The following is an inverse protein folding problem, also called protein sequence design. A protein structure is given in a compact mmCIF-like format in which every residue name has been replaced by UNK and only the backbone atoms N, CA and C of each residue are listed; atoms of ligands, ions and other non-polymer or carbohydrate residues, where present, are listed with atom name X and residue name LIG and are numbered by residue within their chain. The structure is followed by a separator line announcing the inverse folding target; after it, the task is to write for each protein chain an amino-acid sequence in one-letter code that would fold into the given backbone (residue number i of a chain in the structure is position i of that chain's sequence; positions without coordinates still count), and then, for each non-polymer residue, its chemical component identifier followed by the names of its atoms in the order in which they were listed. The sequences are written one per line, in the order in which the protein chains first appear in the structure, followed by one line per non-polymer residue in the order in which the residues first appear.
data_IF_420000649896
#
_entry.id   IF_420000649896
#
_cell.length_a   1.000
_cell.length_b   1.000
_cell.length_c   1.000
_cell.angle_alpha   90.00
_cell.angle_beta   90.00
_cell.angle_gamma   90.00
#
_symmetry.space_group_name_H-M   'P 1'
#
loop_
_entity.id
_entity.type
_entity.pdbx_description
1 polymer ?
#
# COMPACT_ATOMS: atom_id res chain seq x y z
N UNK A 1 -10.43 1.87 4.11
CA UNK A 1 -10.67 2.07 2.89
C UNK A 1 -12.28 2.24 2.85
N UNK A 2 -12.85 1.80 2.88
CA UNK A 2 -14.75 1.89 3.29
C UNK A 2 -14.90 2.98 4.14
N UNK A 3 -14.20 3.40 5.01
CA UNK A 3 -14.95 4.67 6.12
C UNK A 3 -14.16 5.70 5.52
N UNK A 4 -13.51 5.71 5.04
CA UNK A 4 -12.62 7.00 4.19
C UNK A 4 -13.70 7.39 2.77
N UNK A 5 -13.58 6.20 2.08
CA UNK A 5 -14.75 6.25 1.23
C UNK A 5 -16.27 7.45 1.77
N UNK A 6 -16.66 6.52 2.83
CA UNK A 6 -18.21 7.16 3.76
C UNK A 6 -17.74 8.31 4.12
N UNK A 7 -16.45 9.21 4.71
CA UNK A 7 -16.76 10.23 4.97
C UNK A 7 -16.50 11.27 4.62
N UNK A 8 -16.25 10.97 2.83
CA UNK A 8 -16.09 12.00 1.74
C UNK A 8 -16.80 12.16 1.41
N UNK A 9 -17.97 11.71 1.02
CA UNK A 9 -19.33 11.75 0.33
C UNK A 9 -20.52 11.80 1.16
N UNK A 10 -20.72 12.13 2.40
CA UNK A 10 -21.31 12.17 3.36
C UNK A 10 -21.02 13.65 3.44
N UNK A 11 -22.52 14.84 3.14
CA UNK A 11 -22.37 16.11 3.85
C UNK A 11 -21.66 16.35 4.87
N UNK A 12 -20.71 17.24 5.32
CA UNK A 12 -19.86 17.13 6.40
C UNK A 12 -19.34 15.89 7.37
N UNK A 13 -19.41 15.26 6.09
CA UNK A 13 -18.64 13.72 6.74
C UNK A 13 -16.94 13.91 7.49
N UNK A 14 -16.29 15.03 6.97
CA UNK A 14 -14.89 15.51 7.04
C UNK A 14 -14.54 15.82 8.44
N UNK A 15 -15.91 16.50 9.39
CA UNK A 15 -15.72 17.11 10.21
C UNK A 15 -16.41 16.17 11.49
N UNK A 16 -16.46 14.97 11.35
CA UNK A 16 -16.95 13.52 12.14
C UNK A 16 -15.49 13.15 12.95
N UNK A 17 -15.44 13.01 13.84
CA UNK A 17 -14.50 11.71 14.55
C UNK A 17 -13.75 10.71 13.89
N UNK A 18 -14.80 10.35 13.17
CA UNK A 18 -14.39 9.27 12.07
C UNK A 18 -13.74 9.35 11.09
N UNK A 19 -13.55 10.99 10.49
CA UNK A 19 -12.53 11.56 9.59
C UNK A 19 -11.24 11.51 10.42
N UNK A 20 -11.25 12.24 11.76
CA UNK A 20 -10.03 11.88 12.52
C UNK A 20 -9.23 10.11 12.87
N UNK A 21 -10.06 9.63 13.05
CA UNK A 21 -9.83 8.07 13.00
C UNK A 21 -9.05 7.67 11.71
N UNK A 22 -9.52 8.31 10.65
CA UNK A 22 -9.58 7.71 9.45
C UNK A 22 -7.99 8.38 9.36
N UNK A 23 -7.91 9.70 9.35
CA UNK A 23 -6.43 10.41 9.36
C UNK A 23 -5.08 10.05 10.26
N UNK A 24 -5.39 9.74 11.70
CA UNK A 24 -4.70 8.41 12.28
C UNK A 24 -4.46 7.56 11.63
N UNK A 25 -5.05 6.85 11.07
CA UNK A 25 -5.08 5.22 10.37
C UNK A 25 -4.25 5.78 8.90
N UNK A 26 -4.20 6.86 7.94
CA UNK A 26 -3.96 6.79 6.65
C UNK A 26 -2.69 6.34 6.52
N UNK A 27 -1.50 6.96 7.42
CA UNK A 27 -0.45 5.88 7.12
C UNK A 27 0.25 4.63 7.31
N UNK A 28 -1.14 3.88 7.91
CA UNK A 28 -0.64 2.45 8.51
C UNK A 28 -1.67 1.83 6.99
N UNK A 29 -2.54 2.15 6.35
CA UNK A 29 -3.50 1.26 5.63
C UNK A 29 -3.00 0.48 4.79
N UNK A 30 -2.72 1.69 3.66
CA UNK A 30 -1.70 0.55 2.69
C UNK A 30 -0.43 0.31 2.76
N UNK A 31 0.56 0.66 3.47
CA UNK A 31 1.51 -0.04 3.80
C UNK A 31 1.32 -1.94 4.63
N UNK A 32 0.05 -1.28 5.13
CA UNK A 32 -0.32 -2.48 5.88
C UNK A 32 -0.84 -3.83 4.73
N UNK A 33 -1.88 -3.26 3.92
CA UNK A 33 -2.40 -3.84 3.36
C UNK A 33 -1.09 -4.41 1.87
N UNK A 34 -0.03 -3.24 2.00
CA UNK A 34 0.68 -4.27 1.10
C UNK A 34 1.93 -5.40 1.16
N UNK A 35 2.01 -4.88 2.95
CA UNK A 35 2.67 -5.76 3.83
C UNK A 35 1.84 -7.56 3.75
N UNK A 36 0.40 -7.26 3.84
CA UNK A 36 -0.02 -8.35 4.12
C UNK A 36 -0.30 -9.30 2.60
N UNK A 37 -0.06 -8.68 1.48
CA UNK A 37 -0.41 -8.94 0.30
C UNK A 37 0.80 -9.60 -0.04
N UNK A 38 1.92 -9.30 0.13
CA UNK A 38 3.66 -9.70 -0.22
C UNK A 38 3.92 -10.97 0.87
N UNK A 39 3.28 -10.76 2.21
CA UNK A 39 3.65 -11.70 2.97
C UNK A 39 2.79 -12.71 2.58
N UNK A 40 1.63 -13.40 1.80
CA UNK A 40 0.61 -14.12 1.55
C UNK A 40 1.57 -14.92 0.22
N UNK A 41 2.16 -13.44 -0.64
CA UNK A 41 2.66 -13.95 -1.95
C UNK A 41 3.79 -14.96 -1.85
N UNK A 42 4.29 -15.42 -0.85
CA UNK A 42 5.25 -16.42 -0.85
C UNK A 42 5.47 -17.50 -1.65
N UNK A 43 4.24 -18.11 -2.23
CA UNK A 43 4.24 -19.00 -3.22
C UNK A 43 4.58 -18.66 -4.49
N UNK A 44 4.76 -17.46 -5.00
CA UNK A 44 4.86 -16.44 -6.60
C UNK A 44 6.60 -17.32 -6.00
N UNK A 45 7.33 -17.61 -5.53
CA UNK A 45 9.01 -18.22 -5.41
C UNK A 45 9.24 -19.45 -6.32
N UNK A 46 7.80 -20.21 -5.88
CA UNK A 46 7.84 -21.31 -6.84
C UNK A 46 7.05 -21.28 -7.86
N UNK A 47 6.64 -20.20 -8.47
CA UNK A 47 5.55 -20.54 -9.50
C UNK A 47 6.17 -20.50 -11.18
N UNK A 48 5.85 -21.17 -11.95
CA UNK A 48 6.28 -20.71 -13.16
C UNK A 48 5.26 -19.05 -13.91
N UNK A 49 6.20 -18.76 -14.59
CA UNK A 49 5.01 -17.82 -15.45
C UNK A 49 3.29 -18.14 -15.90
N UNK A 50 2.96 -19.24 -16.24
CA UNK A 50 1.81 -19.71 -16.63
C UNK A 50 1.36 -20.01 -15.18
N UNK A 51 1.78 -20.01 -14.22
CA UNK A 51 1.32 -20.49 -12.60
C UNK A 51 0.53 -18.83 -12.19
N UNK A 52 1.53 -18.30 -12.20
CA UNK A 52 1.59 -16.89 -11.78
C UNK A 52 0.32 -16.44 -12.20
N UNK A 53 0.28 -16.12 -13.61
CA UNK A 53 -0.82 -15.54 -14.34
C UNK A 53 -2.29 -16.09 -14.10
N UNK A 54 -2.51 -17.55 -14.19
CA UNK A 54 -3.48 -18.19 -13.95
C UNK A 54 -4.39 -18.34 -12.24
N UNK A 55 -3.00 -18.31 -11.43
CA UNK A 55 -3.58 -18.47 -9.86
C UNK A 55 -3.26 -17.00 -9.38
N UNK A 56 -2.68 -16.22 -9.78
CA UNK A 56 -2.86 -14.53 -9.04
C UNK A 56 -3.14 -13.48 -10.13
N UNK A 57 -2.49 -13.16 -11.19
CA UNK A 57 -3.00 -11.93 -12.22
C UNK A 57 -4.05 -12.26 -12.54
N UNK A 58 -4.65 -13.16 -12.93
CA UNK A 58 -6.08 -13.19 -13.83
C UNK A 58 -6.71 -12.48 -12.66
N UNK A 59 -7.03 -12.98 -11.72
CA UNK A 59 -7.80 -12.86 -10.75
C UNK A 59 -7.35 -11.58 -9.92
N UNK A 60 -6.65 -10.39 -10.45
CA UNK A 60 -6.54 -9.10 -10.46
C UNK A 60 -6.98 -8.68 -11.63
N UNK A 61 -6.27 -9.16 -12.66
CA UNK A 61 -6.27 -8.35 -13.81
C UNK A 61 -8.37 -7.98 -14.21
N UNK A 62 -8.98 -9.44 -14.44
CA UNK A 62 -9.81 -9.71 -14.56
C UNK A 62 -11.00 -8.65 -13.80
N UNK A 63 -11.21 -8.05 -12.66
CA UNK A 63 -11.65 -7.60 -11.77
C UNK A 63 -11.63 -6.08 -12.12
N UNK A 64 -10.11 -5.53 -12.09
CA UNK A 64 -9.70 -4.11 -12.87
C UNK A 64 -9.86 -3.76 -14.17
N UNK A 65 -9.98 -5.13 -15.06
CA UNK A 65 -10.17 -4.33 -16.48
C UNK A 65 -11.80 -3.78 -16.11
N UNK A 66 -12.63 -5.03 -15.74
CA UNK A 66 -13.76 -4.84 -16.07
C UNK A 66 -14.35 -3.35 -15.28
N UNK A 67 -13.91 -3.35 -14.06
CA UNK A 67 -14.45 -2.45 -12.80
C UNK A 67 -14.10 -0.95 -13.07
N UNK A 68 -12.71 -0.88 -13.60
CA UNK A 68 -12.03 0.40 -13.78
C UNK A 68 -12.67 0.75 -15.46
N UNK A 69 -13.00 -0.16 -16.43
CA UNK A 69 -14.05 0.15 -18.04
C UNK A 69 -15.54 0.71 -17.22
N UNK A 70 -16.01 0.04 -16.06
CA UNK A 70 -17.55 0.85 -16.07
C UNK A 70 -17.11 2.22 -15.11
N UNK A 71 -16.22 2.37 -14.55
CA UNK A 71 -16.00 3.40 -13.64
C UNK A 71 -15.87 4.89 -14.82
N UNK A 72 -14.79 3.96 -15.71
CA UNK A 72 -14.48 5.67 -16.35
C UNK A 72 -15.34 5.42 -17.44
N UNK A 73 -16.23 5.02 -17.71
CA UNK A 73 -17.28 4.82 -18.58
C UNK A 73 -18.18 6.29 -17.98
N UNK A 74 -18.72 5.32 -16.26
CA UNK A 74 -19.58 6.78 -15.98
C UNK A 74 -19.39 7.71 -15.89
N UNK A 75 -17.86 8.12 -15.52
CA UNK A 75 -17.31 9.18 -14.95
C UNK A 75 -17.37 9.95 -16.14
N UNK A 76 -17.13 9.29 -17.61
CA UNK A 76 -16.89 10.13 -18.47
C UNK A 76 -18.68 10.98 -19.04
N UNK A 77 -19.24 9.67 -18.59
CA UNK A 77 -20.76 10.44 -19.29
C UNK A 77 -21.43 11.42 -18.58
N UNK A 78 -21.04 11.25 -16.43
CA UNK A 78 -21.39 12.13 -16.01
C UNK A 78 -20.82 13.65 -16.70
N UNK A 79 -19.41 13.76 -16.84
CA UNK A 79 -18.25 14.91 -17.16
C UNK A 79 -18.75 15.59 -18.61
N UNK A 80 -19.56 14.34 -19.24
CA UNK A 80 -20.12 14.97 -20.59
C UNK A 80 -21.89 15.87 -20.50
N UNK A 81 -22.35 15.42 -19.52
CA UNK A 81 -23.74 15.70 -18.86
C UNK A 81 -23.75 17.23 -17.80
N UNK A 82 -22.18 16.76 -17.58
CA UNK A 82 -22.17 18.39 -16.29
C UNK A 82 -21.43 19.43 -17.35
N UNK A 83 -20.12 19.07 -17.74
CA UNK A 83 -19.31 19.87 -18.56
C UNK A 83 -19.44 19.69 -19.97
N UNK A 84 -19.76 19.07 -20.69
CA UNK A 84 -19.77 19.15 -21.80
C UNK A 84 -18.80 18.35 -23.00
N UNK A 85 -18.05 17.79 -21.27
CA UNK A 85 -16.57 16.94 -22.47
C UNK A 85 -16.85 16.09 -23.51
N UNK A 86 -15.99 15.15 -23.95
CA UNK A 86 -15.88 14.55 -25.46
C UNK A 86 -16.40 13.16 -24.79
N UNK A 87 -17.13 12.39 -25.24
CA UNK A 87 -17.13 11.01 -24.82
C UNK A 87 -16.33 10.15 -24.91
N UNK A 88 -15.75 8.92 -23.67
CA UNK A 88 -14.73 8.08 -23.67
C UNK A 88 -14.13 7.20 -24.89
N UNK A 89 -12.92 7.64 -25.43
CA UNK A 89 -12.44 7.33 -26.67
C UNK A 89 -11.26 5.99 -25.88
N UNK A 90 -11.25 5.15 -26.97
CA UNK A 90 -10.60 4.12 -26.93
C UNK A 90 -9.33 3.87 -26.44
N UNK A 91 -8.59 5.10 -26.82
CA UNK A 91 -6.85 5.28 -26.61
C UNK A 91 -7.00 6.22 -25.33
N UNK A 92 -8.01 6.54 -24.71
CA UNK A 92 -8.25 7.11 -23.11
C UNK A 92 -8.18 6.14 -22.37
N UNK A 93 -9.24 5.22 -22.33
CA UNK A 93 -9.68 4.24 -21.88
C UNK A 93 -8.19 3.02 -21.40
N UNK A 94 -7.71 2.67 -22.86
CA UNK A 94 -6.59 2.27 -22.37
C UNK A 94 -5.17 2.42 -21.48
N UNK A 95 -5.37 4.22 -22.48
CA UNK A 95 -4.23 4.72 -21.14
C UNK A 95 -4.24 4.98 -19.83
N UNK A 96 -5.54 5.09 -19.62
CA UNK A 96 -5.77 4.99 -18.18
C UNK A 96 -5.85 3.93 -17.28
N UNK A 97 -6.35 2.73 -18.00
CA UNK A 97 -6.00 1.20 -17.85
C UNK A 97 -4.51 0.72 -17.36
N UNK A 98 -3.72 0.87 -18.31
CA UNK A 98 -2.36 0.46 -18.46
C UNK A 98 -1.53 1.79 -17.69
N UNK A 99 -1.54 3.34 -16.96
CA UNK A 99 -1.11 3.43 -16.35
C UNK A 99 -1.79 3.16 -14.95
N UNK A 100 -2.72 2.80 -14.90
CA UNK A 100 -3.37 3.25 -13.23
C UNK A 100 -4.17 4.45 -12.77
N UNK A 101 -4.31 5.14 -13.70
CA UNK A 101 -4.95 6.17 -13.52
C UNK A 101 -6.74 5.96 -13.40
N UNK A 102 -6.62 5.15 -11.98
CA UNK A 102 -8.40 4.91 -11.69
C UNK A 102 -8.23 4.48 -10.36
N UNK A 103 -9.39 4.96 -9.67
CA UNK A 103 -9.70 4.47 -8.17
C UNK A 103 -8.98 3.35 -7.77
N UNK A 104 -9.44 2.22 -8.74
CA UNK A 104 -8.86 0.78 -8.41
C UNK A 104 -7.00 0.68 -8.44
N UNK A 105 -6.17 2.03 -8.42
CA UNK A 105 -4.78 1.62 -8.70
C UNK A 105 -4.35 0.73 -8.01
N UNK A 106 -4.34 0.17 -6.78
CA UNK A 106 -3.84 -0.44 -6.27
C UNK A 106 -3.97 -1.94 -6.59
N UNK A 107 -5.11 -1.93 -6.96
CA UNK A 107 -5.48 -3.75 -7.72
C UNK A 107 -4.09 -3.64 -9.15
N UNK A 108 -3.75 -2.68 -9.65
CA UNK A 108 -2.83 -2.45 -10.53
C UNK A 108 -1.81 -2.51 -10.36
N UNK A 109 -1.47 -1.92 -8.89
CA UNK A 109 0.17 -2.26 -8.26
C UNK A 109 0.29 -3.62 -7.95
N UNK A 110 -0.76 -4.34 -7.57
CA UNK A 110 -0.59 -5.65 -7.04
C UNK A 110 -0.22 -6.47 -8.49
N UNK A 111 -0.87 -6.18 -9.56
CA UNK A 111 -0.14 -7.07 -10.80
C UNK A 111 0.71 -6.95 -10.70
N UNK A 112 1.48 -5.48 -10.86
CA UNK A 112 2.91 -5.45 -11.36
C UNK A 112 3.94 -6.16 -10.22
N UNK A 113 3.40 -5.81 -9.01
CA UNK A 113 4.28 -5.91 -7.74
C UNK A 113 4.44 -7.43 -7.56
N UNK A 114 3.26 -8.47 -7.78
CA UNK A 114 3.34 -9.97 -8.17
C UNK A 114 4.32 -10.33 -9.48
N UNK A 115 4.07 -9.41 -10.24
CA UNK A 115 5.47 -9.63 -11.45
C UNK A 115 6.58 -9.27 -11.46
N UNK A 116 6.92 -8.04 -10.49
CA UNK A 116 8.20 -7.72 -9.95
C UNK A 116 8.93 -9.32 -9.18
N UNK A 117 7.93 -9.16 -7.95
CA UNK A 117 7.98 -10.70 -6.79
C UNK A 117 9.08 -11.97 -7.91
N UNK A 118 7.59 -12.15 -8.86
CA UNK A 118 8.14 -13.45 -9.64
C UNK A 118 9.60 -13.39 -10.33
N UNK A 119 9.89 -11.75 -11.07
CA UNK A 119 10.96 -11.43 -11.87
C UNK A 119 12.53 -11.86 -10.56
N UNK A 120 12.20 -11.51 -10.25
CA UNK A 120 13.33 -11.20 -8.42
C UNK A 120 13.19 -12.66 -8.14
N UNK A 121 12.67 -13.68 -7.77
CA UNK A 121 12.19 -15.00 -7.15
C UNK A 121 13.03 -15.74 -7.01
N UNK A 122 14.53 -15.62 -7.42
CA UNK A 122 15.77 -16.69 -7.78
C UNK A 122 16.78 -15.68 -7.38
N UNK A 123 16.55 -14.33 -7.16
CA UNK A 123 17.59 -13.58 -5.94
C UNK A 123 17.56 -14.48 -4.46
N UNK A 124 18.88 -13.65 -3.70
CA UNK A 124 18.77 -13.66 -2.49
C UNK A 124 18.09 -12.63 -2.15
N UNK A 125 17.69 -12.63 -0.56
CA UNK A 125 16.61 -11.24 -0.26
C UNK A 125 17.31 -10.22 -0.16
N UNK A 126 18.31 -9.79 -0.06
CA UNK A 126 19.39 -8.48 0.29
C UNK A 126 19.09 -8.14 -1.63
N UNK A 127 18.89 -8.92 -2.97
CA UNK A 127 19.04 -8.12 -3.86
C UNK A 127 17.73 -7.90 -4.48
N UNK A 128 16.77 -9.28 -4.00
CA UNK A 128 15.21 -8.58 -4.43
C UNK A 128 14.86 -7.55 -3.55
N UNK A 129 14.94 -7.21 -2.58
CA UNK A 129 14.53 -6.35 -1.54
C UNK A 129 15.25 -5.20 -1.96
N UNK A 130 17.01 -5.19 -2.26
CA UNK A 130 17.47 -3.93 -3.17
C UNK A 130 16.84 -3.42 -4.11
N UNK A 131 16.86 -4.05 -5.05
CA UNK A 131 16.08 -3.96 -6.78
C UNK A 131 14.63 -3.34 -6.68
N UNK A 132 13.61 -3.96 -5.32
CA UNK A 132 12.37 -2.93 -5.31
C UNK A 132 12.77 -1.73 -5.55
N UNK A 133 13.53 -0.76 -4.97
CA UNK A 133 14.11 0.60 -4.80
C UNK A 133 14.14 0.79 -6.12
N UNK A 134 14.44 0.24 -7.34
CA UNK A 134 14.90 1.40 -8.66
C UNK A 134 13.58 1.79 -8.87
N UNK A 135 12.35 2.10 -8.70
CA UNK A 135 11.71 3.19 -9.15
C UNK A 135 12.30 4.46 -8.70
N UNK A 136 12.78 4.68 -7.19
CA UNK A 136 13.64 5.26 -7.13
C UNK A 136 14.48 6.40 -8.36
N UNK A 137 14.92 5.69 -9.01
CA UNK A 137 15.55 6.22 -10.15
C UNK A 137 14.92 6.92 -11.20
N UNK A 138 13.70 6.77 -10.85
CA UNK A 138 12.74 7.71 -12.03
C UNK A 138 11.83 8.62 -10.79
N UNK A 139 11.81 8.93 -10.07
CA UNK A 139 11.50 9.79 -8.76
C UNK A 139 10.56 10.89 -9.65
N UNK A 140 11.55 11.75 -10.29
CA UNK A 140 11.25 13.18 -10.98
C UNK A 140 10.44 13.23 -12.00
N UNK A 141 10.28 11.40 -12.23
CA UNK A 141 8.74 11.58 -13.48
C UNK A 141 7.79 11.24 -12.62
N UNK A 142 7.85 10.63 -10.88
CA UNK A 142 5.93 10.67 -10.68
C UNK A 142 4.81 11.47 -10.66
N UNK A 143 5.58 12.56 -10.84
CA UNK A 143 4.04 13.77 -11.49
C UNK A 143 4.00 13.37 -12.88
N UNK A 144 4.22 12.88 -13.70
CA UNK A 144 4.17 12.53 -14.65
C UNK A 144 3.49 10.80 -15.01
N UNK A 145 3.76 10.05 -14.56
CA UNK A 145 3.39 8.91 -14.01
C UNK A 145 3.42 8.38 -12.69
N UNK A 146 2.03 8.42 -12.28
CA UNK A 146 1.79 8.13 -11.01
C UNK A 146 1.93 6.78 -10.49
N UNK A 147 1.95 5.84 -11.44
CA UNK A 147 2.11 4.76 -10.47
C UNK A 147 3.71 4.53 -10.13
N UNK A 148 4.61 5.66 -10.55
CA UNK A 148 6.18 5.53 -10.14
C UNK A 148 6.37 5.53 -8.86
N UNK A 149 5.79 6.51 -8.44
CA UNK A 149 5.18 6.97 -6.78
C UNK A 149 5.09 6.41 -5.71
N UNK A 150 4.05 5.33 -6.87
CA UNK A 150 3.25 4.31 -5.61
C UNK A 150 4.02 3.27 -5.75
N UNK A 151 5.24 2.97 -6.42
CA UNK A 151 6.08 1.84 -6.80
C UNK A 151 7.39 1.87 -6.09
N UNK A 152 7.87 3.42 -5.14
CA UNK A 152 8.37 3.84 -4.77
C UNK A 152 7.98 3.46 -3.29
N UNK A 153 7.07 3.87 -3.19
CA UNK A 153 6.01 3.93 -1.43
C UNK A 153 6.53 2.53 -1.37
N UNK A 154 5.40 1.72 -1.93
CA UNK A 154 4.62 0.30 -1.47
C UNK A 154 5.47 -1.17 -2.17
N UNK A 155 6.38 -0.86 -3.42
CA UNK A 155 7.32 -2.27 -3.95
C UNK A 155 8.05 -2.69 -2.98
N UNK A 156 8.64 -2.11 -2.25
CA UNK A 156 9.65 -2.34 -1.11
C UNK A 156 9.34 -3.15 -0.14
N UNK A 157 8.05 -2.54 0.53
CA UNK A 157 7.09 -3.14 1.46
C UNK A 157 6.84 -4.43 0.91
N UNK A 158 6.23 -4.69 -0.05
CA UNK A 158 5.52 -5.76 -0.28
C UNK A 158 6.46 -6.81 -0.56
N UNK A 159 7.68 -6.40 -1.49
CA UNK A 159 8.66 -7.39 -1.36
C UNK A 159 9.36 -7.97 -0.77
N UNK A 160 9.43 -6.86 0.33
CA UNK A 160 10.40 -7.11 2.07
C UNK A 160 9.36 -8.11 2.89
N UNK A 161 8.40 -7.95 2.55
CA UNK A 161 7.24 -8.62 3.28
C UNK A 161 7.13 -10.38 2.70
N UNK A 162 7.60 -10.82 1.54
CA UNK A 162 7.43 -11.83 0.83
C UNK A 162 9.10 -12.52 1.42
N UNK A 163 9.98 -11.77 1.77
CA UNK A 163 11.30 -12.49 1.54
C UNK A 163 11.51 -12.70 3.08
N UNK A 164 10.65 -11.67 4.09
CA UNK A 164 10.75 -11.27 5.26
C UNK A 164 10.00 -12.02 6.37
N UNK A 165 9.03 -12.81 5.60
CA UNK A 165 7.96 -13.62 5.91
C UNK A 165 7.96 -14.55 7.60
N UNK A 166 9.19 -14.83 7.77
CA UNK A 166 10.22 -16.00 8.80
C UNK A 166 9.69 -14.02 10.28
N UNK A 167 10.72 -12.99 9.64
CA UNK A 167 10.96 -12.30 10.92
C UNK A 167 9.46 -11.49 11.41
N UNK A 168 8.75 -11.39 10.23
CA UNK A 168 7.27 -10.66 10.54
C UNK A 168 6.60 -11.99 11.05
N UNK A 169 6.65 -13.67 10.91
CA UNK A 169 5.74 -13.53 12.11
C UNK A 169 6.66 -14.34 13.41
N UNK A 170 7.93 -14.44 13.32
CA UNK A 170 7.95 -14.30 14.96
C UNK A 170 8.09 -12.82 15.64
N UNK A 171 7.77 -11.81 14.97
CA UNK A 171 7.20 -10.37 15.09
C UNK A 171 5.76 -10.08 16.05
N UNK A 172 5.06 -10.69 14.70
CA UNK A 172 3.78 -11.36 15.03
C UNK A 172 3.03 -11.70 16.56
N UNK A 173 4.10 -12.95 16.45
CA UNK A 173 3.57 -14.25 17.79
C UNK A 173 4.46 -13.92 18.78
N UNK A 174 5.50 -12.95 18.90
CA UNK A 174 6.08 -12.33 19.96
C UNK A 174 5.09 -11.47 20.67
N UNK A 175 4.44 -10.25 19.97
CA UNK A 175 3.31 -9.54 20.09
C UNK A 175 1.93 -10.31 20.75
N UNK A 176 1.39 -11.71 20.62
CA UNK A 176 0.43 -12.43 20.18
C UNK A 176 0.92 -12.90 22.14
N UNK A 177 1.83 -13.52 22.18
CA UNK A 177 2.41 -14.81 23.29
C UNK A 177 1.95 -13.67 24.82
N UNK A 178 1.41 -12.73 24.93
CA UNK A 178 1.13 -11.85 26.26
C UNK A 178 -0.53 -12.48 26.49
N UNK A 179 -1.49 -12.89 25.89
CA UNK A 179 -2.34 -12.60 25.14
C UNK A 179 -2.73 -14.84 25.83
N UNK A 180 -1.31 -15.47 25.10
CA UNK A 180 -1.33 -16.56 25.62
C UNK A 180 -0.63 -16.96 26.87
N UNK A 181 -0.71 -16.31 27.53
CA UNK A 181 -0.09 -16.04 29.11
C UNK A 181 1.32 -16.38 29.16
N UNK A 182 1.39 -15.90 27.87
CA UNK A 182 3.10 -16.31 28.18
C UNK A 182 4.01 -15.15 27.53
N UNK A 183 4.66 -14.29 28.76
CA UNK A 183 4.47 -12.82 28.85
C UNK A 183 6.72 -13.41 28.82
N UNK A 184 7.00 -13.06 27.65
CA UNK A 184 8.67 -13.22 27.27
C UNK A 184 9.44 -11.48 27.00
N UNK A 185 10.43 -11.82 27.04
CA UNK A 185 11.46 -10.77 26.59
C UNK A 185 11.56 -10.22 25.47
N UNK A 186 10.83 -11.14 24.56
CA UNK A 186 10.36 -10.99 22.48
C UNK A 186 9.39 -10.24 22.76
N UNK A 187 8.27 -10.56 23.80
CA UNK A 187 6.78 -9.48 23.58
C UNK A 187 7.52 -7.98 23.89
N UNK A 188 8.22 -8.18 25.22
CA UNK A 188 8.85 -6.51 25.50
C UNK A 188 9.01 -5.86 24.48
N UNK A 189 10.29 -6.34 23.55
CA UNK A 189 10.74 -5.77 21.92
C UNK A 189 9.71 -5.64 21.57
N UNK A 190 8.99 -6.71 21.17
CA UNK A 190 7.92 -6.26 19.75
C UNK A 190 7.15 -4.75 20.12
N UNK A 191 6.85 -5.05 21.48
CA UNK A 191 5.65 -3.36 22.02
C UNK A 191 7.00 -2.72 21.84
N UNK A 192 8.04 -2.65 22.30
CA UNK A 192 8.67 -1.53 22.46
C UNK A 192 9.63 -1.06 21.36
N UNK A 193 9.64 -1.89 20.11
CA UNK A 193 10.22 -1.69 18.76
C UNK A 193 9.08 -0.62 18.00
N UNK A 194 7.70 -1.08 18.29
CA UNK A 194 6.46 -0.86 17.95
C UNK A 194 6.58 1.10 18.15
N UNK A 195 6.35 0.98 19.51
CA UNK A 195 6.68 2.41 20.06
C UNK A 195 7.28 3.05 19.64
N UNK A 196 8.57 2.89 19.67
CA UNK A 196 9.68 3.65 19.04
C UNK A 196 9.71 3.75 17.80
N UNK A 197 9.16 2.71 16.95
CA UNK A 197 9.04 3.29 15.07
C UNK A 197 8.40 4.02 14.78
N UNK A 198 7.00 3.95 15.64
CA UNK A 198 5.99 4.69 15.63
C UNK A 198 6.54 5.96 16.09
N UNK A 199 6.74 6.34 16.98
CA UNK A 199 7.26 7.48 17.32
C UNK A 199 8.11 8.16 16.24
N UNK A 200 9.13 7.69 16.02
CA UNK A 200 9.78 7.74 15.20
C UNK A 200 9.31 8.20 13.51
N UNK A 201 8.56 7.53 13.25
CA UNK A 201 7.79 8.11 11.57
C UNK A 201 7.07 9.38 12.52
N UNK A 202 6.40 9.19 13.24
CA UNK A 202 5.49 11.14 13.62
C UNK A 202 6.56 11.85 13.55
N UNK A 203 7.53 11.52 13.99
CA UNK A 203 8.52 12.81 14.52
C UNK A 203 9.43 13.02 13.11
N UNK A 204 9.46 12.28 11.63
CA UNK A 204 10.16 12.91 10.92
C UNK A 204 9.01 13.31 10.02
N UNK A 205 7.95 12.90 10.16
CA UNK A 205 6.70 13.23 9.40
C UNK A 205 6.04 14.75 9.75
N UNK A 206 6.29 15.41 11.71
CA UNK A 206 6.22 16.47 11.92
C UNK A 206 7.48 17.35 11.92
N UNK A 207 8.74 16.90 12.02
CA UNK A 207 9.70 17.83 11.61
C UNK A 207 10.34 18.28 9.85
N UNK A 208 9.25 17.32 9.12
CA UNK A 208 9.14 17.60 7.77
C UNK A 208 8.20 18.37 7.26
N UNK A 209 7.07 18.51 8.14
CA UNK A 209 6.09 19.50 8.19
C UNK A 209 6.51 20.87 8.52
N UNK A 210 7.61 20.55 9.49
CA UNK A 210 7.85 21.94 9.95
C UNK A 210 8.85 22.57 8.95
N UNK A 211 9.04 22.41 7.74
CA UNK A 211 10.38 22.69 6.85
C UNK A 211 9.22 24.06 5.94
N UNK A 212 9.77 24.97 6.34
CA UNK A 212 8.72 25.97 5.39
C UNK A 212 9.66 26.29 4.12
N UNK A 213 8.99 26.91 2.92
CA UNK A 213 10.08 27.29 2.06
C UNK A 213 9.78 26.38 0.88
N UNK A 214 10.74 26.30 -0.08
CA UNK A 214 10.48 25.52 -1.08
C UNK A 214 12.25 24.91 -0.96
N UNK A 215 12.09 23.65 -1.19
CA UNK A 215 13.17 22.48 -1.19
C UNK A 215 13.57 21.89 -2.45
N UNK A 216 14.72 22.67 -2.66
CA UNK A 216 15.50 22.08 -4.12
C UNK A 216 16.53 20.83 -3.75
N UNK A 217 16.66 19.90 -3.70
CA UNK A 217 17.92 18.96 -4.03
C UNK A 217 18.45 18.63 -5.34
N UNK A 218 19.66 18.67 -5.46
CA UNK A 218 20.06 17.82 -7.16
C UNK A 218 20.37 16.30 -6.67
N UNK A 219 19.17 16.27 -8.02
CA UNK A 219 19.73 14.23 -7.57
C UNK A 219 20.40 13.80 -8.69
N UNK A 220 21.71 13.15 -8.32
CA UNK A 220 22.58 12.62 -9.26
C UNK A 220 22.02 11.80 -10.46
N UNK A 221 20.93 11.46 -10.22
CA UNK A 221 20.39 9.96 -11.09
C UNK A 221 19.58 10.63 -12.31
N UNK A 222 19.61 9.49 -13.05
CA UNK A 222 18.26 9.74 -14.34
C UNK A 222 16.89 10.07 -13.84
N UNK A 223 16.59 11.26 -15.01
CA UNK A 223 15.59 11.60 -14.49
C UNK A 223 14.96 12.79 -13.70
N UNK A 224 16.28 13.64 -12.96
CA UNK A 224 15.80 14.07 -12.67
C UNK A 224 16.81 15.48 -12.35
N UNK A 225 17.31 16.48 -12.84
CA UNK A 225 18.14 17.24 -12.22
C UNK A 225 18.18 18.02 -10.85
N UNK A 226 16.73 18.01 -10.51
CA UNK A 226 16.49 19.10 -9.08
C UNK A 226 14.70 18.19 -8.70
N UNK A 227 14.98 17.49 -7.33
CA UNK A 227 13.67 17.07 -6.72
C UNK A 227 13.42 18.46 -5.63
N UNK A 228 11.79 18.38 -6.24
CA UNK A 228 11.17 19.69 -5.33
C UNK A 228 10.66 18.95 -3.80
N UNK A 229 9.92 19.73 -3.55
CA UNK A 229 9.57 19.51 -2.22
C UNK A 229 8.19 18.27 -2.28
N UNK A 230 7.38 18.03 -3.33
CA UNK A 230 6.76 17.01 -3.34
C UNK A 230 7.92 15.92 -3.86
N UNK A 231 8.76 16.07 -4.27
CA UNK A 231 9.56 14.18 -4.54
C UNK A 231 10.06 13.72 -3.28
N UNK A 232 10.44 15.01 -2.35
CA UNK A 232 11.20 14.60 -0.78
C UNK A 232 9.93 14.27 0.08
N UNK A 233 8.93 15.00 -0.30
CA UNK A 233 7.48 14.42 0.41
C UNK A 233 7.02 13.12 0.48
N UNK A 234 7.50 12.30 -0.47
CA UNK A 234 7.00 11.05 -1.33
C UNK A 234 8.35 10.09 -0.30
N UNK A 235 9.10 10.51 -0.51
CA UNK A 235 10.84 9.92 0.36
C UNK A 235 10.24 9.54 1.66
N UNK A 236 9.68 10.81 2.37
CA UNK A 236 9.52 11.30 3.40
C UNK A 236 8.23 10.54 4.15
N UNK A 237 7.05 10.04 3.55
CA UNK A 237 6.15 9.72 3.49
C UNK A 237 6.35 7.85 3.39
N UNK A 238 7.12 7.68 2.26
CA UNK A 238 7.80 6.57 2.43
C UNK A 238 8.72 5.79 4.18
N UNK A 239 9.42 6.35 4.39
CA UNK A 239 10.02 6.20 5.51
C UNK A 239 9.22 6.15 6.90
N UNK A 240 8.76 7.46 6.82
CA UNK A 240 7.31 7.44 7.91
C UNK A 240 6.45 6.07 7.98
N UNK A 241 5.45 5.71 6.91
CA UNK A 241 4.77 4.73 6.93
C UNK A 241 5.77 3.23 6.98
N UNK A 242 6.98 2.74 6.37
CA UNK A 242 7.84 1.74 6.78
C UNK A 242 7.92 1.81 8.36
N UNK A 243 8.13 3.19 9.42
CA UNK A 243 8.47 2.68 10.24
C UNK A 243 7.31 2.77 10.97
N UNK A 244 6.51 2.85 10.52
CA UNK A 244 5.28 3.09 11.01
C UNK A 244 4.26 1.46 11.38
N UNK A 245 4.96 0.71 10.39
CA UNK A 245 4.47 -1.08 9.87
C UNK A 245 4.41 -1.82 11.12
N UNK A 246 5.78 -2.04 12.38
CA UNK A 246 5.64 -2.50 13.28
C UNK A 246 4.26 -2.25 14.58
N UNK A 247 4.23 -0.80 14.38
CA UNK A 247 3.00 -0.39 15.35
C UNK A 247 1.23 -0.95 14.71
N UNK A 248 1.59 -1.07 13.45
CA UNK A 248 0.22 -1.28 12.22
C UNK A 248 0.16 -3.32 12.53
N UNK A 249 1.28 -3.54 13.05
CA UNK A 249 1.41 -5.11 13.02
C UNK A 249 0.66 -5.61 14.42
N UNK A 250 1.67 -4.45 15.43
CA UNK A 250 0.82 -4.75 16.40
C UNK A 250 -1.14 -4.31 17.26
N UNK A 251 -1.07 -3.60 16.41
CA UNK A 251 -2.55 -2.92 16.32
C UNK A 251 -3.39 -3.78 15.71
N UNK A 252 -3.05 -4.51 15.06
CA UNK A 252 -3.53 -5.89 14.29
C UNK A 252 -4.16 -6.46 15.17
N UNK A 253 -3.07 -7.45 15.66
CA UNK A 253 -2.18 -8.01 17.17
C UNK A 253 -3.46 -8.25 18.06
N UNK A 254 -4.06 -6.49 18.64
CA UNK A 254 -4.74 -6.01 19.56
C UNK A 254 -5.88 -6.25 19.60
N UNK A 255 -6.10 -5.54 17.98
CA UNK A 255 -7.64 -5.75 17.50
C UNK A 255 -8.31 -7.31 17.72
N UNK A 256 -7.31 -8.29 17.22
CA UNK A 256 -8.04 -9.55 17.16
C UNK A 256 -8.21 -10.03 18.70
N UNK A 257 -7.82 -9.50 19.74
CA UNK A 257 -8.03 -10.09 20.67
C UNK A 257 -9.12 -9.40 21.84
N UNK A 258 -9.79 -8.31 20.62
CA UNK A 258 -11.02 -7.49 21.35
C UNK A 258 -12.45 -8.70 20.17
N UNK A 259 -12.86 -9.44 21.10
CA UNK A 259 -14.09 -10.11 20.60
C UNK A 259 -14.70 -9.21 19.68
N UNK A 260 -16.01 -8.84 20.19
CA UNK A 260 -16.51 -7.99 19.30
C UNK A 260 -16.05 -7.33 18.18
N UNK A 261 -14.79 -6.78 18.33
CA UNK A 261 -14.07 -5.83 17.47
C UNK A 261 -13.56 -6.85 16.12
N UNK A 262 -12.83 -7.82 16.17
CA UNK A 262 -12.14 -8.74 15.37
C UNK A 262 -13.56 -9.51 14.79
N UNK A 263 -14.62 -9.94 15.45
CA UNK A 263 -16.00 -10.10 14.53
C UNK A 263 -15.93 -9.36 13.32
N UNK A 264 -16.72 -8.18 14.39
CA UNK A 264 -17.04 -7.06 13.13
C UNK A 264 -15.43 -6.99 11.89
N UNK A 265 -14.51 -6.70 12.25
CA UNK A 265 -13.39 -7.05 11.31
C UNK A 265 -13.44 -7.57 10.20
N UNK A 266 -13.49 -9.37 10.91
CA UNK A 266 -13.52 -10.65 9.84
C UNK A 266 -14.87 -10.64 9.03
N UNK A 267 -16.21 -10.07 9.82
CA UNK A 267 -17.49 -10.37 8.85
C UNK A 267 -16.88 -9.27 7.73
N UNK A 268 -16.87 -7.85 7.76
CA UNK A 268 -16.43 -7.15 6.53
C UNK A 268 -15.38 -7.25 5.91
N UNK A 269 -14.24 -8.15 6.53
CA UNK A 269 -13.15 -8.81 5.62
C UNK A 269 -13.51 -9.97 4.48
N UNK A 270 -14.47 -10.37 5.05
CA UNK A 270 -15.39 -11.81 4.19
C UNK A 270 -15.62 -11.32 2.93
N UNK A 271 -17.11 -10.37 3.06
CA UNK A 271 -17.84 -9.51 2.53
C UNK A 271 -17.05 -8.24 1.53
N UNK A 272 -15.76 -8.22 1.76
CA UNK A 272 -14.97 -7.19 1.09
C UNK A 272 -14.62 -7.76 -0.31
N UNK A 273 -14.65 -7.55 -1.59
CA UNK A 273 -13.96 -8.31 -2.76
C UNK A 273 -13.06 -8.78 -2.76
N UNK A 274 -12.13 -7.94 -1.62
CA UNK A 274 -10.64 -7.96 -1.80
C UNK A 274 -10.21 -9.33 -0.98
N UNK A 275 -11.17 -9.60 -0.43
CA UNK A 275 -11.07 -10.91 0.53
C UNK A 275 -11.00 -12.25 -0.25
N UNK A 276 -11.73 -12.00 -1.21
CA UNK A 276 -11.90 -13.31 -1.68
C UNK A 276 -10.63 -14.02 -2.92
N UNK A 277 -10.02 -12.07 -3.45
CA UNK A 277 -8.47 -12.69 -4.17
C UNK A 277 -7.38 -13.31 -2.98
N UNK A 278 -7.86 -13.76 -1.58
CA UNK A 278 -6.36 -14.32 -1.18
C UNK A 278 -6.99 -14.95 -0.13
N UNK A 279 -8.04 -15.59 -0.47
CA UNK A 279 -8.21 -17.29 0.30
C UNK A 279 -8.19 -18.22 -0.62
N UNK A 280 -8.44 -18.17 -1.88
CA UNK A 280 -8.07 -19.51 -2.64
C UNK A 280 -6.72 -19.70 -3.21
#
# INVERSE_FOLDING_TARGET
MVLLHVTLVVPEGELTWLADLNMWLDPLRLPLFFLVSGYFSTKIFRYSFSELFTRRLWFFLVPYTVWMTVELWTKRIEYHWVFGDPYLQLTDLLYNLLLGHTMAWFIHALIFFNIFLWAVRKLPAWAGIGLSFAPLLFIAWQHHYYFIGKAIMFLPIFVGAAYLRGPITRFADAAEAPFKGTFRKASMWAYGAAIISYIAGLTIRHTWNAVEGEVAVQWPLPGGDILGRGDLDLLIRFAEQTLETPAGIVGAVLISHIPALSTFVKFVGRHTPVSYTHLT
#
